data_IF_998146282315
#
_entry.id   IF_998146282315
#
_cell.length_a   1.000
_cell.length_b   1.000
_cell.length_c   1.000
_cell.angle_alpha   90.00
_cell.angle_beta   90.00
_cell.angle_gamma   90.00
#
_symmetry.space_group_name_H-M   'P 1'
#
loop_
_entity.id
_entity.type
_entity.pdbx_description
1 polymer ?
#
# COMPACT_ATOMS: atom_id res chain seq x y z
N UNK A 1 -75.12 -7.36 -61.33
CA UNK A 1 -75.48 -8.32 -60.29
C UNK A 1 -74.64 -8.90 -59.16
N UNK A 2 -74.47 -8.15 -58.22
CA UNK A 2 -74.21 -8.97 -56.87
C UNK A 2 -73.13 -7.77 -55.94
N UNK A 3 -74.63 -7.98 -55.11
CA UNK A 3 -74.27 -6.97 -53.59
C UNK A 3 -72.58 -7.14 -53.19
N UNK A 4 -72.37 -5.74 -52.37
CA UNK A 4 -71.83 -5.34 -51.24
C UNK A 4 -72.02 -6.49 -50.03
N UNK A 5 -70.98 -6.99 -49.04
CA UNK A 5 -70.87 -7.15 -47.67
C UNK A 5 -69.81 -6.44 -47.28
N UNK A 6 -69.61 -5.12 -46.66
CA UNK A 6 -69.15 -3.95 -45.62
C UNK A 6 -69.07 -4.96 -44.30
N UNK A 7 -68.36 -5.62 -43.77
CA UNK A 7 -68.09 -6.19 -42.53
C UNK A 7 -66.81 -5.22 -41.96
N UNK A 8 -67.45 -4.54 -40.81
CA UNK A 8 -66.93 -3.65 -39.75
C UNK A 8 -65.55 -4.58 -38.63
N UNK A 9 -64.50 -4.29 -39.12
CA UNK A 9 -63.69 -4.35 -38.16
C UNK A 9 -63.17 -3.03 -37.33
N UNK A 10 -63.67 -2.84 -36.09
CA UNK A 10 -63.41 -2.03 -35.21
C UNK A 10 -62.91 -2.83 -34.05
N UNK A 11 -61.94 -2.98 -33.39
CA UNK A 11 -61.72 -3.38 -31.84
C UNK A 11 -60.66 -4.53 -31.83
N UNK A 12 -59.64 -3.89 -31.37
CA UNK A 12 -58.61 -4.77 -30.73
C UNK A 12 -57.18 -3.22 -30.69
N UNK A 13 -57.37 -2.49 -30.30
CA UNK A 13 -56.17 -1.74 -30.43
C UNK A 13 -56.31 -0.84 -28.33
N UNK A 14 -56.12 -1.64 -27.25
CA UNK A 14 -56.12 -0.84 -26.47
C UNK A 14 -55.47 -1.64 -25.77
N UNK A 15 -54.30 -2.94 -25.62
CA UNK A 15 -53.54 -3.32 -24.45
C UNK A 15 -51.94 -3.70 -24.33
N UNK A 16 -51.01 -2.65 -25.07
CA UNK A 16 -49.74 -2.72 -24.52
C UNK A 16 -48.67 -1.75 -24.61
N UNK A 17 -49.52 -0.80 -23.62
CA UNK A 17 -48.75 0.18 -22.80
C UNK A 17 -48.88 0.55 -21.06
N UNK A 18 -48.22 -0.29 -20.47
CA UNK A 18 -47.95 -0.62 -19.19
C UNK A 18 -46.90 -1.72 -18.68
N UNK A 19 -45.65 -1.43 -19.58
CA UNK A 19 -44.64 -2.79 -18.89
C UNK A 19 -43.53 -1.64 -19.23
N UNK A 20 -43.26 -0.75 -19.25
CA UNK A 20 -41.97 0.04 -18.84
C UNK A 20 -41.98 1.44 -18.23
N UNK A 21 -41.70 1.27 -17.01
CA UNK A 21 -41.55 2.30 -15.75
C UNK A 21 -40.77 0.88 -14.58
N UNK A 22 -40.06 0.24 -14.40
CA UNK A 22 -39.51 -0.34 -13.33
C UNK A 22 -38.15 -0.97 -13.52
N UNK A 23 -37.48 0.18 -14.47
CA UNK A 23 -35.84 0.13 -14.39
C UNK A 23 -35.31 1.50 -13.64
N UNK A 24 -35.43 1.32 -12.43
CA UNK A 24 -35.02 2.05 -11.28
C UNK A 24 -33.76 2.31 -12.02
N UNK A 25 -32.87 3.41 -11.64
CA UNK A 25 -31.30 2.98 -11.46
C UNK A 25 -30.77 2.04 -10.49
N UNK A 26 -30.57 0.89 -10.86
CA UNK A 26 -29.72 0.09 -10.49
C UNK A 26 -28.05 0.47 -9.53
N UNK A 27 -28.58 1.88 -8.43
CA UNK A 27 -27.34 1.76 -7.72
C UNK A 27 -26.28 0.79 -8.21
N UNK A 28 -25.08 1.51 -8.31
CA UNK A 28 -23.89 0.19 -8.63
C UNK A 28 -23.63 0.11 -6.85
N UNK A 29 -23.89 -1.32 -6.73
CA UNK A 29 -23.91 -1.54 -5.28
C UNK A 29 -22.21 -1.05 -4.73
N UNK A 30 -21.87 -0.43 -3.96
CA UNK A 30 -20.78 0.07 -3.32
C UNK A 30 -19.56 -1.08 -2.68
N UNK A 31 -18.57 -0.86 -2.99
CA UNK A 31 -17.73 -1.83 -2.52
C UNK A 31 -17.98 -2.06 -1.37
N UNK A 32 -17.57 -1.51 -0.01
CA UNK A 32 -18.46 -1.78 1.15
C UNK A 32 -19.23 -2.71 1.56
N UNK A 33 -20.84 -2.91 1.27
CA UNK A 33 -21.63 -3.40 0.44
C UNK A 33 -21.19 -4.54 0.08
N UNK A 34 -20.60 -4.83 -0.92
CA UNK A 34 -20.16 -6.10 -1.71
C UNK A 34 -19.25 -6.99 -1.10
N UNK A 35 -18.29 -6.25 0.06
CA UNK A 35 -17.73 -7.02 0.68
C UNK A 35 -18.61 -7.53 1.99
N UNK A 36 -19.50 -6.81 2.76
CA UNK A 36 -20.53 -7.38 3.64
C UNK A 36 -21.33 -8.46 3.41
N UNK A 37 -21.86 -7.91 1.99
CA UNK A 37 -23.03 -8.84 1.81
C UNK A 37 -22.40 -10.49 1.16
N UNK A 38 -21.06 -10.34 0.50
CA UNK A 38 -20.57 -11.88 0.61
C UNK A 38 -20.10 -12.28 1.84
N UNK A 39 -19.47 -11.88 2.61
CA UNK A 39 -19.10 -12.02 3.91
C UNK A 39 -17.70 -12.29 4.21
N UNK A 40 -16.96 -11.67 3.08
CA UNK A 40 -15.67 -11.79 2.57
C UNK A 40 -14.88 -10.42 1.90
N UNK A 41 -13.44 -10.10 2.75
CA UNK A 41 -12.73 -9.27 1.77
C UNK A 41 -11.59 -9.43 1.43
N UNK A 42 -11.25 -9.34 0.49
CA UNK A 42 -9.88 -9.93 -0.43
C UNK A 42 -8.77 -8.81 -0.50
N UNK A 43 -7.93 -9.02 0.00
CA UNK A 43 -6.63 -8.27 0.29
C UNK A 43 -5.14 -8.42 -0.03
N UNK A 44 -4.77 -7.64 -0.77
CA UNK A 44 -3.41 -8.12 -1.41
C UNK A 44 -2.23 -7.50 -0.08
N UNK A 45 -1.48 -7.67 -0.10
CA UNK A 45 -0.14 -7.84 0.95
C UNK A 45 1.11 -8.25 0.60
N UNK A 46 2.01 -6.99 0.25
CA UNK A 46 3.56 -7.43 -0.04
C UNK A 46 4.31 -7.87 1.73
N UNK A 47 5.01 -9.28 1.75
CA UNK A 47 5.22 -9.77 2.89
C UNK A 47 6.93 -9.68 2.77
N UNK A 48 7.21 -8.81 2.38
CA UNK A 48 8.98 -8.69 2.40
C UNK A 48 9.35 -7.33 3.25
N UNK A 49 8.13 -6.94 4.14
CA UNK A 49 8.53 -5.57 4.88
C UNK A 49 8.56 -5.73 6.52
N UNK A 50 9.56 -5.99 7.07
CA UNK A 50 9.02 -6.04 8.39
C UNK A 50 9.91 -4.86 9.21
N UNK A 51 9.03 -4.22 9.95
CA UNK A 51 8.23 -5.29 11.03
C UNK A 51 6.60 -4.93 10.44
N UNK A 52 6.15 -4.13 9.35
CA UNK A 52 5.21 -3.80 9.04
C UNK A 52 4.22 -5.36 8.55
N UNK A 53 4.46 -5.67 7.43
CA UNK A 53 4.10 -7.14 6.89
C UNK A 53 5.59 -8.06 6.37
N UNK A 54 5.09 -9.48 7.01
CA UNK A 54 6.59 -9.96 6.78
C UNK A 54 6.13 -11.80 6.75
N UNK A 55 6.57 -12.84 6.23
CA UNK A 55 6.71 -13.74 6.45
C UNK A 55 7.16 -14.51 7.64
N UNK A 56 6.96 -15.14 8.71
CA UNK A 56 7.74 -15.64 9.90
C UNK A 56 7.05 -17.34 9.84
N UNK A 57 8.14 -18.34 9.85
CA UNK A 57 7.34 -19.48 10.10
C UNK A 57 6.15 -20.02 8.79
N UNK A 58 6.80 -19.34 7.29
CA UNK A 58 5.01 -19.55 6.40
C UNK A 58 3.75 -18.84 6.41
N UNK A 59 4.03 -18.02 7.72
CA UNK A 59 2.29 -17.22 8.17
C UNK A 59 2.95 -15.62 7.76
N UNK A 60 2.06 -15.20 7.47
CA UNK A 60 2.27 -13.25 7.44
C UNK A 60 2.18 -13.33 8.50
N UNK A 61 3.11 -12.23 9.35
CA UNK A 61 2.80 -11.76 10.68
C UNK A 61 3.14 -9.83 10.42
N UNK A 62 3.52 -9.40 11.60
CA UNK A 62 3.95 -8.25 11.64
C UNK A 62 2.42 -7.02 12.07
N UNK A 63 2.89 -5.92 12.42
CA UNK A 63 2.28 -4.92 12.76
C UNK A 63 1.15 -4.51 11.93
N UNK A 64 0.72 -4.24 10.25
CA UNK A 64 0.05 -4.15 10.31
C UNK A 64 -0.69 -5.11 9.95
N UNK A 65 -0.40 -6.60 10.28
CA UNK A 65 -1.61 -7.98 9.95
C UNK A 65 -2.09 -7.73 10.99
N UNK A 66 -1.35 -7.61 12.31
CA UNK A 66 -2.13 -7.47 13.76
C UNK A 66 -3.43 -6.66 13.43
N UNK A 67 -3.39 -5.55 12.86
CA UNK A 67 -4.17 -4.30 12.81
C UNK A 67 -5.18 -5.01 11.59
N UNK A 68 -4.86 -5.66 10.86
CA UNK A 68 -5.77 -5.87 9.69
C UNK A 68 -6.60 -7.15 9.96
N UNK A 69 -6.43 -8.13 10.77
CA UNK A 69 -6.90 -8.74 11.32
C UNK A 69 -7.78 -8.57 12.72
N UNK A 70 -7.88 -7.38 13.26
CA UNK A 70 -8.30 -6.79 14.64
C UNK A 70 -10.04 -6.15 13.35
N UNK A 71 -9.77 -5.69 12.35
CA UNK A 71 -10.09 -4.32 10.89
C UNK A 71 -11.22 -5.75 10.88
N UNK A 72 -10.59 -6.85 10.41
CA UNK A 72 -11.48 -7.87 9.74
C UNK A 72 -12.42 -8.32 10.61
N UNK A 73 -12.07 -8.45 11.74
CA UNK A 73 -12.78 -9.36 13.09
C UNK A 73 -13.79 -8.10 13.39
N UNK A 74 -13.57 -6.81 13.69
CA UNK A 74 -14.51 -5.69 13.82
C UNK A 74 -15.87 -5.71 12.66
N UNK A 75 -15.19 -6.22 11.44
CA UNK A 75 -16.50 -5.80 10.34
C UNK A 75 -16.86 -7.49 9.65
N UNK A 76 -16.55 -8.47 10.81
CA UNK A 76 -17.16 -9.43 10.69
C UNK A 76 -17.23 -10.34 9.44
N UNK A 77 -16.25 -10.32 8.77
CA UNK A 77 -16.15 -10.74 7.63
C UNK A 77 -14.56 -11.58 7.26
N UNK A 78 -14.74 -12.71 6.54
CA UNK A 78 -13.79 -13.92 6.27
C UNK A 78 -12.23 -12.72 5.45
N UNK A 79 -11.15 -13.26 6.13
CA UNK A 79 -10.17 -12.32 5.36
C UNK A 79 -9.91 -13.47 3.93
N UNK A 80 -9.66 -13.02 3.06
CA UNK A 80 -8.98 -13.70 1.63
C UNK A 80 -7.44 -12.97 1.59
N UNK A 81 -6.47 -13.19 2.41
CA UNK A 81 -5.24 -12.31 1.85
C UNK A 81 -4.05 -12.51 0.80
N UNK A 82 -4.14 -12.31 -0.21
CA UNK A 82 -3.47 -12.79 -1.51
C UNK A 82 -1.30 -12.16 -0.99
N UNK A 83 -0.75 -12.54 -0.84
CA UNK A 83 0.43 -12.68 -1.02
C UNK A 83 1.08 -12.30 -2.84
N UNK A 84 1.06 -10.96 -2.42
CA UNK A 84 2.31 -10.25 -3.85
C UNK A 84 3.22 -9.41 -3.88
N UNK A 85 4.17 -9.16 -4.68
CA UNK A 85 5.29 -8.72 -4.72
C UNK A 85 4.49 -7.18 -5.02
N UNK A 86 5.34 -6.23 -4.58
CA UNK A 86 5.38 -4.74 -4.93
C UNK A 86 5.12 -4.59 -6.38
N UNK A 87 5.53 -5.04 -7.20
CA UNK A 87 5.31 -5.02 -8.38
C UNK A 87 4.06 -5.11 -9.22
N UNK A 88 3.22 -4.50 -9.44
CA UNK A 88 1.43 -4.21 -10.26
C UNK A 88 0.58 -4.48 -8.92
N UNK A 89 1.10 -4.33 -7.51
CA UNK A 89 0.16 -4.68 -6.80
C UNK A 89 -1.12 -3.19 -6.55
N UNK A 90 -0.56 -2.11 -6.65
CA UNK A 90 -1.23 -1.04 -6.70
C UNK A 90 -2.07 -0.93 -8.15
N UNK A 91 -1.65 -1.25 -9.34
CA UNK A 91 -1.97 -1.51 -10.69
C UNK A 91 -3.38 -2.39 -10.26
N UNK A 92 -3.56 -3.53 -9.63
CA UNK A 92 -4.13 -4.40 -9.25
C UNK A 92 -5.48 -4.04 -8.45
N UNK A 93 -5.07 -2.83 -7.76
CA UNK A 93 -6.48 -2.53 -6.42
C UNK A 93 -7.31 -1.68 -7.81
N UNK A 94 -6.51 -0.89 -8.92
CA UNK A 94 -7.36 -0.10 -9.37
C UNK A 94 -8.18 -1.26 -10.55
N UNK A 95 -7.43 -2.31 -10.56
CA UNK A 95 -8.10 -3.10 -11.91
C UNK A 95 -9.39 -3.74 -10.87
N UNK A 96 -9.55 -3.59 -9.76
CA UNK A 96 -10.75 -4.39 -8.98
C UNK A 96 -10.26 -6.09 -8.72
N UNK A 97 -8.80 -6.41 -8.83
CA UNK A 97 -8.75 -7.33 -8.36
C UNK A 97 -9.17 -8.02 -7.00
N UNK A 98 -8.83 -7.11 -5.83
CA UNK A 98 -8.73 -7.12 -4.65
C UNK A 98 -9.74 -5.69 -4.17
N UNK A 99 -10.20 -5.68 -3.07
CA UNK A 99 -10.62 -4.64 -2.30
C UNK A 99 -10.03 -3.64 -1.61
N UNK A 100 -8.83 -4.19 -1.17
CA UNK A 100 -7.70 -3.11 -0.39
C UNK A 100 -6.26 -3.87 -0.52
N UNK A 101 -5.39 -2.71 -0.33
CA UNK A 101 -4.06 -3.18 -0.35
C UNK A 101 -3.63 -2.72 1.23
N UNK A 102 -3.39 -3.87 1.94
CA UNK A 102 -3.06 -3.68 2.85
C UNK A 102 -1.31 -3.95 3.39
N UNK A 103 -0.54 -3.02 2.98
CA UNK A 103 0.58 -2.80 2.68
C UNK A 103 1.51 -1.12 2.84
N UNK A 104 2.26 -1.25 3.47
CA UNK A 104 2.99 0.04 3.66
C UNK A 104 3.04 0.77 2.51
N UNK A 105 2.19 1.46 2.01
CA UNK A 105 1.59 2.49 0.87
C UNK A 105 2.52 3.93 1.66
N UNK A 106 3.50 4.46 0.38
CA UNK A 106 3.63 5.93 0.87
C UNK A 106 2.47 6.78 0.77
N UNK A 107 2.58 7.69 1.57
CA UNK A 107 1.11 8.66 0.89
C UNK A 107 1.95 9.87 0.44
N UNK A 108 2.02 9.79 -1.39
CA UNK A 108 2.62 10.72 -1.98
C UNK A 108 1.36 11.65 -2.74
N UNK A 109 1.95 12.70 -2.97
CA UNK A 109 1.24 13.62 -4.46
C UNK A 109 0.90 13.15 -5.39
N UNK A 110 1.55 12.20 -6.11
CA UNK A 110 1.17 11.19 -7.47
C UNK A 110 0.16 9.88 -6.96
N UNK A 111 -0.05 9.99 -5.87
CA UNK A 111 -0.99 8.72 -5.59
C UNK A 111 -2.03 9.13 -4.83
N UNK A 112 -2.27 10.48 -4.32
CA UNK A 112 -3.57 10.53 -3.52
C UNK A 112 -4.63 10.71 -4.32
N UNK A 113 -4.28 11.08 -5.29
CA UNK A 113 -5.21 11.31 -6.50
C UNK A 113 -6.19 10.22 -7.01
N UNK A 114 -5.32 9.47 -7.20
CA UNK A 114 -5.45 7.84 -7.18
C UNK A 114 -6.05 7.01 -6.94
N UNK A 115 -5.83 6.89 -5.95
CA UNK A 115 -5.95 5.63 -4.59
C UNK A 115 -6.72 6.68 -3.24
N UNK A 116 -8.23 5.89 -2.93
CA UNK A 116 -8.29 6.02 -1.43
C UNK A 116 -7.71 5.52 -0.23
N UNK A 117 -6.55 6.61 0.25
CA UNK A 117 -5.98 6.15 1.12
C UNK A 117 -7.02 5.80 2.81
N UNK A 118 -6.50 5.35 3.69
CA UNK A 118 -6.33 5.06 5.28
C UNK A 118 -5.89 6.36 5.68
N UNK A 119 -5.94 6.55 7.22
CA UNK A 119 -5.46 6.95 8.08
C UNK A 119 -3.65 6.26 7.78
N UNK A 120 -2.68 7.14 8.53
CA UNK A 120 -1.11 6.80 8.49
C UNK A 120 -1.32 5.38 9.29
N UNK A 121 -0.17 4.90 9.12
CA UNK A 121 -0.66 3.64 10.13
C UNK A 121 1.22 3.14 10.45
N UNK A 122 2.00 3.76 9.33
CA UNK A 122 3.06 4.40 10.08
C UNK A 122 4.48 5.54 9.70
N UNK A 123 5.28 6.16 10.11
CA UNK A 123 6.17 7.30 9.50
C UNK A 123 7.29 6.58 9.85
N UNK A 124 8.34 6.72 8.45
CA UNK A 124 9.56 6.59 8.67
C UNK A 124 10.28 7.51 7.14
N UNK A 125 11.67 7.44 7.80
CA UNK A 125 12.63 8.15 7.11
C UNK A 125 13.26 6.72 5.78
N UNK A 126 13.63 7.08 4.56
CA UNK A 126 14.44 6.32 3.84
C UNK A 126 15.77 6.17 4.70
N UNK A 127 16.02 4.86 5.18
CA UNK A 127 17.66 4.42 6.00
C UNK A 127 18.44 4.30 4.83
N UNK A 128 19.44 4.89 4.39
CA UNK A 128 20.42 3.72 3.35
C UNK A 128 21.22 2.93 4.46
N UNK A 129 21.46 1.52 4.04
CA UNK A 129 22.14 0.51 4.93
C UNK A 129 22.98 0.02 3.89
N UNK A 130 24.14 -0.43 4.63
CA UNK A 130 25.64 -1.18 4.26
C UNK A 130 25.80 -2.15 4.63
N UNK A 131 26.69 -3.35 4.21
CA UNK A 131 27.32 -4.46 4.77
C UNK A 131 27.65 -4.13 6.08
N UNK A 132 27.65 -4.98 7.10
CA UNK A 132 27.98 -4.71 8.09
C UNK A 132 29.97 -5.26 8.23
N UNK A 133 30.74 -4.54 8.51
CA UNK A 133 31.76 -4.10 8.72
C UNK A 133 32.44 -3.42 7.41
N UNK A 134 31.57 -3.03 6.65
CA UNK A 134 32.41 -2.04 5.25
C UNK A 134 32.74 -0.54 6.52
N UNK A 135 33.45 -0.43 6.80
CA UNK A 135 34.25 0.72 7.24
C UNK A 135 34.48 2.14 6.23
N UNK A 136 34.46 1.74 5.23
CA UNK A 136 34.84 2.81 4.41
C UNK A 136 33.61 3.72 4.14
N UNK A 137 32.41 3.65 4.19
CA UNK A 137 31.52 4.04 4.15
C UNK A 137 30.85 4.76 5.77
N UNK A 138 30.79 6.01 5.56
CA UNK A 138 30.45 6.52 7.41
C UNK A 138 29.35 7.67 6.96
N UNK A 139 28.77 8.07 5.76
CA UNK A 139 27.67 9.48 6.01
C UNK A 139 27.46 9.23 4.28
N UNK A 140 26.58 10.34 4.11
CA UNK A 140 25.87 10.76 2.76
C UNK A 140 27.52 10.86 1.60
N UNK A 141 28.61 11.51 2.30
CA UNK A 141 29.56 12.11 1.42
C UNK A 141 30.04 10.70 0.57
N UNK A 142 30.31 9.80 0.85
CA UNK A 142 31.06 8.57 0.60
C UNK A 142 30.06 8.03 -0.20
N UNK A 143 28.91 8.06 -0.61
CA UNK A 143 28.19 7.29 -1.07
C UNK A 143 28.36 7.59 -2.41
N UNK A 144 29.09 8.87 -3.28
CA UNK A 144 29.64 8.88 -4.16
C UNK A 144 30.22 7.96 -5.58
N UNK A 145 30.06 7.39 -6.41
CA UNK A 145 30.62 6.25 -6.88
C UNK A 145 30.42 5.00 -6.69
N UNK A 146 29.65 4.72 -5.80
CA UNK A 146 28.67 3.63 -5.22
C UNK A 146 27.59 3.28 -6.30
N UNK A 147 27.22 1.89 -5.98
CA UNK A 147 25.87 1.27 -6.76
C UNK A 147 25.11 1.16 -5.16
N UNK A 148 23.92 1.47 -5.64
CA UNK A 148 23.08 1.85 -4.64
C UNK A 148 22.16 0.58 -5.31
N UNK A 149 21.22 0.00 -4.10
CA UNK A 149 19.52 -0.88 -4.38
C UNK A 149 18.69 0.23 -4.16
N UNK A 150 17.78 -0.22 -4.90
CA UNK A 150 15.99 0.24 -4.51
C UNK A 150 14.81 -0.49 -5.08
N UNK A 151 13.87 -0.73 -4.28
CA UNK A 151 12.63 -1.84 -5.19
C UNK A 151 12.05 -0.69 -6.00
N UNK A 152 11.95 -1.25 -6.99
CA UNK A 152 11.58 -0.73 -7.80
C UNK A 152 9.68 0.27 -7.95
N UNK A 153 9.74 1.76 -8.07
CA UNK A 153 8.17 1.52 -7.87
C UNK A 153 7.99 2.15 -6.19
N UNK A 154 9.41 2.03 -5.72
CA UNK A 154 9.13 2.36 -4.30
C UNK A 154 8.96 3.90 -4.21
N UNK A 155 8.79 4.59 -2.65
CA UNK A 155 9.13 6.10 -2.30
C UNK A 155 10.74 6.10 -2.14
N UNK A 156 11.24 4.99 -1.82
CA UNK A 156 12.81 5.18 -1.53
C UNK A 156 13.39 5.07 -2.58
N UNK A 157 12.92 4.52 -3.64
CA UNK A 157 13.54 5.29 -5.07
C UNK A 157 13.21 6.79 -5.84
N UNK A 158 12.51 7.09 -5.64
CA UNK A 158 12.41 8.38 -5.80
C UNK A 158 13.37 9.34 -4.99
N UNK A 159 13.28 9.29 -3.72
CA UNK A 159 14.16 9.48 -2.60
C UNK A 159 15.59 9.88 -3.16
N UNK A 160 16.35 8.34 -3.37
CA UNK A 160 17.28 7.87 -3.59
C UNK A 160 17.48 8.70 -5.23
N UNK A 161 16.66 9.17 -6.06
CA UNK A 161 16.99 9.84 -7.64
C UNK A 161 17.55 11.33 -7.19
N UNK A 162 16.08 11.96 -6.02
CA UNK A 162 16.84 13.42 -5.32
C UNK A 162 18.14 13.29 -5.42
N UNK A 163 18.00 12.48 -3.86
CA UNK A 163 19.49 12.44 -3.53
C UNK A 163 20.64 12.60 -4.28
N UNK A 164 20.60 11.97 -5.67
CA UNK A 164 21.48 11.70 -6.14
C UNK A 164 21.95 13.02 -7.30
N UNK A 165 20.63 13.46 -7.77
CA UNK A 165 20.17 14.83 -8.13
C UNK A 165 21.26 15.82 -7.15
N UNK A 166 21.02 15.74 -6.10
CA UNK A 166 21.59 16.94 -5.03
C UNK A 166 23.18 16.40 -5.20
N UNK A 167 23.47 15.53 -4.92
CA UNK A 167 24.96 14.80 -5.20
C UNK A 167 25.82 15.57 -6.38
N UNK A 168 24.91 15.58 -7.04
CA UNK A 168 25.62 15.89 -8.58
C UNK A 168 25.48 17.61 -9.12
N UNK A 169 24.59 18.23 -8.09
CA UNK A 169 24.75 19.32 -7.76
C UNK A 169 25.33 20.19 -7.02
N UNK A 170 25.75 19.35 -6.04
CA UNK A 170 26.82 19.63 -5.53
C UNK A 170 28.41 19.56 -5.76
N UNK A 171 28.37 19.10 -6.62
CA UNK A 171 29.92 18.87 -7.69
C UNK A 171 30.34 17.52 -7.26
N UNK A 172 29.56 16.53 -6.51
CA UNK A 172 29.89 14.99 -6.78
C UNK A 172 29.74 14.41 -7.73
N UNK A 173 29.83 12.55 -7.73
CA UNK A 173 29.46 11.97 -9.04
C UNK A 173 28.10 11.66 -8.90
N UNK A 174 27.37 11.87 -7.40
CA UNK A 174 26.28 10.72 -7.78
C UNK A 174 26.46 9.07 -7.25
N UNK A 175 25.12 8.51 -7.65
CA UNK A 175 25.78 7.54 -7.70
C UNK A 175 26.29 6.56 -9.01
N UNK A 176 27.49 5.67 -8.67
CA UNK A 176 27.36 5.03 -9.96
C UNK A 176 26.58 4.29 -10.91
N UNK A 177 25.18 3.85 -10.06
CA UNK A 177 24.45 2.76 -10.76
C UNK A 177 23.00 3.54 -9.38
N UNK A 178 21.96 3.34 -9.73
CA UNK A 178 21.01 2.98 -8.79
C UNK A 178 19.83 1.79 -10.02
N UNK A 179 20.47 0.79 -9.07
CA UNK A 179 19.69 -0.40 -9.47
C UNK A 179 18.52 -0.97 -8.87
N UNK A 180 17.07 -1.22 -9.83
CA UNK A 180 15.69 -1.67 -9.59
C UNK A 180 15.93 -3.17 -9.24
N UNK A 181 15.29 -3.43 -8.34
CA UNK A 181 15.12 -5.32 -7.43
C UNK A 181 12.96 -5.14 -7.57
N UNK A 182 12.71 -6.22 -7.50
CA UNK A 182 11.88 -6.58 -7.76
C UNK A 182 10.69 -6.43 -6.38
N UNK A 183 11.50 -6.88 -5.44
CA UNK A 183 11.39 -7.26 -4.08
C UNK A 183 12.73 -6.17 -3.06
N UNK A 184 12.16 -5.80 -2.06
CA UNK A 184 13.18 -5.77 -1.13
C UNK A 184 14.17 -6.89 -0.88
N UNK A 185 13.71 -7.85 -0.59
CA UNK A 185 14.41 -9.29 -0.18
C UNK A 185 15.28 -9.45 -1.07
N UNK A 186 15.63 -9.48 -2.65
CA UNK A 186 16.18 -9.74 -3.93
C UNK A 186 17.69 -8.46 -3.82
N UNK A 187 17.35 -7.05 -3.49
CA UNK A 187 17.84 -6.41 -3.22
C UNK A 187 18.39 -6.45 -2.11
N UNK A 188 17.95 -7.08 -0.91
CA UNK A 188 19.16 -7.59 0.76
C UNK A 188 19.90 -8.35 0.13
N UNK A 189 19.44 -9.53 -0.39
CA UNK A 189 20.14 -10.48 -1.36
C UNK A 189 21.78 -9.89 -2.02
N UNK A 190 21.31 -9.53 -2.94
CA UNK A 190 22.44 -8.64 -3.41
C UNK A 190 23.11 -7.52 -2.50
N UNK A 191 23.13 -6.89 -2.08
CA UNK A 191 23.49 -6.35 -0.59
C UNK A 191 24.08 -7.16 0.33
N UNK A 192 24.43 -8.26 0.77
CA UNK A 192 24.49 -9.04 1.30
C UNK A 192 25.93 -9.85 0.55
N UNK A 193 25.53 -10.14 -0.69
CA UNK A 193 26.50 -10.57 -2.08
C UNK A 193 27.25 -9.69 -2.31
N UNK A 194 27.34 -8.26 -2.33
CA UNK A 194 28.33 -7.29 -2.63
C UNK A 194 28.32 -7.08 -4.28
N UNK A 195 26.65 -7.70 -4.85
CA UNK A 195 26.18 -6.89 -5.88
C UNK A 195 26.04 -5.41 -6.39
N UNK A 196 25.39 -4.93 -4.94
CA UNK A 196 25.10 -3.71 -4.37
C UNK A 196 26.42 -3.07 -3.52
N UNK A 197 26.43 -1.92 -3.72
CA UNK A 197 26.97 -1.37 -2.03
C UNK A 197 26.51 -0.81 -1.09
N UNK A 198 25.02 -0.03 -1.39
CA UNK A 198 24.57 0.66 -0.40
C UNK A 198 22.78 0.12 -0.97
N UNK A 199 21.85 -0.59 0.00
CA UNK A 199 20.97 -0.83 -0.03
C UNK A 199 19.87 0.03 0.71
N UNK A 200 18.56 0.23 0.54
CA UNK A 200 17.65 1.23 0.88
C UNK A 200 16.06 0.37 1.89
N UNK A 201 15.61 0.87 3.01
CA UNK A 201 14.94 0.21 4.03
C UNK A 201 14.39 1.38 4.50
N UNK A 202 13.09 1.15 5.17
CA UNK A 202 12.57 2.18 6.29
C UNK A 202 13.07 2.05 7.68
N UNK A 203 13.54 3.27 7.90
CA UNK A 203 14.13 3.56 9.31
C UNK A 203 13.89 2.23 10.64
N UNK A 204 12.33 2.23 10.79
CA UNK A 204 11.86 1.18 11.62
C UNK A 204 12.81 -0.16 11.05
N UNK A 205 12.74 -1.35 10.28
CA UNK A 205 13.07 -1.96 9.47
C UNK A 205 14.69 -2.65 9.70
N UNK A 206 15.26 -1.77 10.27
CA UNK A 206 16.93 -2.22 10.19
C UNK A 206 17.20 -3.10 11.90
N UNK A 207 16.23 -2.69 12.95
CA UNK A 207 16.22 -3.64 14.06
C UNK A 207 15.52 -5.01 14.05
N UNK A 208 14.47 -5.05 13.39
CA UNK A 208 14.30 -6.28 12.85
C UNK A 208 14.74 -6.91 11.99
N UNK A 209 15.49 -6.58 11.49
CA UNK A 209 16.48 -7.27 10.25
C UNK A 209 17.62 -7.99 10.89
N UNK A 210 18.25 -6.63 11.60
CA UNK A 210 19.51 -7.28 12.42
C UNK A 210 18.79 -8.47 13.75
N UNK A 211 17.96 -8.61 14.19
CA UNK A 211 17.45 -9.76 14.96
C UNK A 211 17.46 -11.21 14.35
N UNK A 212 16.86 -11.18 12.94
CA UNK A 212 16.48 -12.10 11.88
C UNK A 212 17.73 -12.73 11.64
N UNK A 213 19.01 -11.74 11.37
CA UNK A 213 20.11 -11.98 10.98
C UNK A 213 21.45 -10.82 11.45
N UNK A 214 21.89 -11.26 12.71
CA UNK A 214 22.60 -9.79 13.55
C UNK A 214 24.03 -10.04 12.79
N UNK A 215 24.55 -8.86 12.40
CA UNK A 215 25.86 -8.52 11.57
C UNK A 215 26.15 -8.58 10.34
N UNK A 216 24.63 -8.61 9.42
CA UNK A 216 24.67 -8.57 8.39
C UNK A 216 24.90 -7.41 7.58
N UNK A 217 23.68 -6.28 8.21
CA UNK A 217 23.72 -4.71 7.77
C UNK A 217 23.84 -3.77 8.60
N UNK A 218 24.41 -3.05 8.97
CA UNK A 218 24.45 -1.77 9.41
C UNK A 218 24.00 -0.39 8.42
N UNK A 219 23.60 0.47 9.38
CA UNK A 219 22.97 1.66 8.78
C UNK A 219 24.09 2.41 8.86
N UNK A 220 24.02 3.46 7.20
CA UNK A 220 24.94 4.03 6.82
C UNK A 220 24.28 5.82 6.94
N UNK A 221 23.51 6.13 6.58
CA UNK A 221 22.55 7.30 7.06
C UNK A 221 21.33 7.33 6.49
N UNK A 222 20.51 8.07 7.03
CA UNK A 222 19.04 8.54 6.55
C UNK A 222 18.80 9.59 5.12
N UNK A 223 17.64 9.74 4.69
CA UNK A 223 17.80 10.42 3.67
C UNK A 223 16.14 10.52 3.94
N UNK A 224 15.62 12.03 3.11
CA UNK A 224 14.48 12.54 3.26
C UNK A 224 14.30 12.97 4.31
N UNK A 225 12.28 13.26 4.43
CA UNK A 225 11.37 13.88 5.53
C UNK A 225 10.80 13.05 5.90
N UNK A 226 10.50 11.87 6.27
CA UNK A 226 10.03 11.34 6.73
C UNK A 226 8.51 10.93 5.89
N UNK A 227 8.42 9.44 5.57
CA UNK A 227 7.18 9.26 4.61
C UNK A 227 6.01 8.38 5.34
N UNK A 228 5.26 9.14 5.33
CA UNK A 228 3.75 8.40 5.92
C UNK A 228 3.74 6.95 5.13
N UNK A 229 3.08 6.18 6.15
CA UNK A 229 2.60 4.58 5.25
C UNK A 229 0.92 4.63 5.85
N UNK A 230 0.43 4.12 4.56
CA UNK A 230 -1.16 3.80 4.58
C UNK A 230 -1.32 2.43 4.11
N UNK A 231 -2.92 2.00 3.95
CA UNK A 231 -3.22 1.12 3.09
C UNK A 231 -4.28 2.14 1.97
N UNK A 232 -4.70 1.43 1.41
CA UNK A 232 -5.45 1.91 -0.19
C UNK A 232 -6.25 0.74 -0.70
N UNK A 233 -7.43 1.78 -1.19
CA UNK A 233 -8.75 0.74 -2.05
C UNK A 233 -8.41 1.72 -3.39
N UNK A 234 -9.49 1.10 -3.87
CA UNK A 234 -9.73 1.96 -5.05
C UNK A 234 -10.47 3.41 -5.28
N UNK A 235 -10.63 4.12 -5.76
CA UNK A 235 -11.37 5.29 -5.74
C UNK A 235 -12.19 5.37 -5.38
N UNK A 236 -13.18 4.17 -6.17
CA UNK A 236 -14.62 3.92 -5.85
C UNK A 236 -15.10 3.08 -4.54
N UNK A 237 -13.86 3.10 -4.06
CA UNK A 237 -14.43 2.16 -2.65
C UNK A 237 -13.91 2.91 -1.06
N UNK A 238 -13.95 4.39 -1.43
CA UNK A 238 -14.08 5.11 -0.31
C UNK A 238 -15.05 5.04 0.60
N UNK A 239 -15.73 4.32 0.58
CA UNK A 239 -17.04 3.57 1.89
C UNK A 239 -15.97 2.26 2.62
N UNK A 240 -15.31 1.78 1.87
CA UNK A 240 -14.63 0.83 2.56
C UNK A 240 -13.46 1.06 3.26
N UNK A 241 -12.47 2.32 2.66
CA UNK A 241 -11.06 2.90 3.02
C UNK A 241 -12.66 3.46 4.29
N UNK A 242 -13.42 4.51 4.33
CA UNK A 242 -14.01 5.02 5.92
C UNK A 242 -14.48 4.13 6.45
N UNK A 243 -15.03 3.00 6.57
CA UNK A 243 -14.71 1.96 7.02
C UNK A 243 -13.64 1.06 7.99
N UNK A 244 -12.93 1.36 7.20
CA UNK A 244 -11.24 0.92 7.79
C UNK A 244 -10.79 1.82 8.83
N UNK A 245 -10.52 3.01 8.21
CA UNK A 245 -10.79 4.47 8.93
C UNK A 245 -11.30 4.56 10.63
N UNK A 246 -12.68 4.14 10.74
CA UNK A 246 -13.33 4.18 12.00
C UNK A 246 -13.10 3.08 12.93
N UNK A 247 -12.41 1.60 12.24
CA UNK A 247 -12.08 0.83 13.07
C UNK A 247 -10.72 1.27 13.20
N UNK A 248 -9.78 1.75 12.33
CA UNK A 248 -8.28 2.60 13.05
C UNK A 248 -8.65 3.24 13.64
N UNK A 249 -9.66 4.48 13.77
CA UNK A 249 -10.16 5.40 15.50
C UNK A 249 -10.00 4.88 16.18
N UNK A 250 -11.19 3.51 16.52
CA UNK A 250 -11.19 2.97 17.50
C UNK A 250 -10.32 1.94 18.01
N UNK A 251 -9.25 1.74 17.82
CA UNK A 251 -8.49 0.82 18.17
C UNK A 251 -6.66 2.15 18.30
N UNK A 252 -7.18 3.18 17.88
CA UNK A 252 -6.33 4.08 18.33
C UNK A 252 -6.95 5.09 19.88
N UNK A 253 -8.11 5.22 20.10
CA UNK A 253 -8.98 5.61 21.30
C UNK A 253 -9.19 4.64 22.70
N UNK A 254 -8.54 3.18 22.26
CA UNK A 254 -8.60 2.32 22.67
C UNK A 254 -7.37 2.07 23.44
N UNK A 255 -6.57 2.34 22.65
CA UNK A 255 -4.73 2.68 22.85
C UNK A 255 -4.76 1.15 22.35
N UNK A 256 -5.47 0.09 21.85
CA UNK A 256 -4.76 -0.91 20.94
C UNK A 256 -3.37 -0.45 19.98
N UNK A 257 -4.00 0.67 19.27
CA UNK A 257 -3.01 0.86 18.07
C UNK A 257 -1.24 0.99 19.10
N UNK A 258 -1.24 2.16 20.25
CA UNK A 258 -0.01 2.05 20.64
C UNK A 258 0.55 0.66 21.03
N UNK A 259 -0.19 -0.01 22.24
CA UNK A 259 0.06 -1.42 22.33
C UNK A 259 1.14 -1.87 21.15
N UNK A 260 0.34 -1.94 20.03
CA UNK A 260 0.58 -3.14 18.49
C UNK A 260 1.95 -1.77 18.08
N UNK A 261 1.94 -0.65 18.45
CA UNK A 261 3.56 -0.17 18.02
C UNK A 261 4.49 -0.64 18.47
N UNK A 262 4.30 -0.50 20.24
CA UNK A 262 4.93 -0.77 21.44
C UNK A 262 5.91 -2.72 21.35
N UNK A 263 4.64 -3.33 20.70
CA UNK A 263 5.05 -4.99 20.66
C UNK A 263 6.44 -4.77 19.13
N UNK A 264 5.74 -4.19 18.02
CA UNK A 264 6.42 -4.33 16.86
C UNK A 264 7.88 -3.50 16.87
N UNK A 265 7.89 -2.13 17.00
CA UNK A 265 8.44 -1.28 16.97
C UNK A 265 9.43 -0.96 18.29
N UNK A 266 8.97 -1.22 19.45
CA UNK A 266 9.88 -0.60 21.09
C UNK A 266 9.21 0.69 21.09
N UNK A 267 8.55 1.41 20.15
CA UNK A 267 8.39 2.94 20.58
C UNK A 267 6.77 3.27 19.80
N UNK A 268 6.21 4.14 20.15
CA UNK A 268 5.12 4.92 20.07
C UNK A 268 5.49 6.26 19.20
N UNK A 269 4.70 5.74 18.18
CA UNK A 269 4.65 7.10 16.63
C UNK A 269 3.58 7.94 17.28
N UNK A 270 4.46 9.55 16.75
CA UNK A 270 3.56 11.00 16.45
C UNK A 270 2.73 10.76 15.15
N UNK A 271 1.39 10.23 14.90
CA UNK A 271 1.08 10.27 13.64
C UNK A 271 -0.37 11.22 13.39
N UNK A 272 0.00 12.63 12.32
CA UNK A 272 -0.90 13.04 12.01
C UNK A 272 -2.07 12.99 11.77
N UNK A 273 -2.87 13.52 12.07
CA UNK A 273 -4.61 13.92 12.29
C UNK A 273 -5.01 14.61 10.26
N UNK A 274 -3.86 15.21 10.33
CA UNK A 274 -3.86 15.87 8.68
C UNK A 274 -3.09 15.54 8.33
N UNK A 275 -3.08 14.13 7.07
CA UNK A 275 -2.45 13.44 6.63
C UNK A 275 -2.08 13.66 5.14
N UNK A 276 -3.23 13.90 4.89
CA UNK A 276 -3.55 14.01 2.84
C UNK A 276 -2.91 15.19 2.37
N UNK A 277 -2.65 15.10 1.43
CA UNK A 277 -2.11 16.73 0.66
C UNK A 277 -3.09 17.15 0.03
N UNK A 278 -3.52 18.41 -0.57
CA UNK A 278 -4.55 18.84 -1.27
C UNK A 278 -4.91 18.45 -2.51
N UNK A 279 -6.23 17.82 -2.71
CA UNK A 279 -6.88 17.15 -3.57
C UNK A 279 -6.01 15.75 -3.97
N UNK A 280 -6.45 15.08 -2.64
CA UNK A 280 -6.51 13.94 -2.12
C UNK A 280 -8.09 13.18 -2.00
N UNK A 281 -8.26 12.21 -2.38
CA UNK A 281 -9.56 11.53 -2.93
C UNK A 281 -9.84 10.88 -1.18
#
# INVERSE_FOLDING_TARGET
MIQLQRRRMTKGLLACATALALCGPVAAQSVLDTVTSNGKITVATEVAYPPMEFLKDGKVVGYGKDILDLIVADMGVDLEQLQLPWDGILAGVLAGKYDLVATSVAIKEDRVSKYAFTRPLAVAETMLVKRHGDDGMTGLDDVNGKIIGVELGSSQAQEVEAVDAELKANGGAGFADIRGFKSTDDMRLALAGGQIDIGTIPSFSLATMQEQRSDTFAQLTNIGSGTLFAWVAHPDGADLRDRVNAALEKLEQDGTLKELQMKWFGFEMDLPEDYLPEGAL
#
